data_IF_654189018846
#
_entry.id   IF_654189018846
#
_cell.length_a   1.000
_cell.length_b   1.000
_cell.length_c   1.000
_cell.angle_alpha   90.00
_cell.angle_beta   90.00
_cell.angle_gamma   90.00
#
_symmetry.space_group_name_H-M   'P 1'
#
loop_
_entity.id
_entity.type
_entity.pdbx_description
1 polymer ?
#
# COMPACT_ATOMS: atom_id res chain seq x y z
N UNK A 1 -0.52 -1.70 -21.01
CA UNK A 1 -0.81 -1.06 -19.73
C UNK A 1 -2.53 -1.36 -19.81
N UNK A 2 -3.31 -1.97 -19.21
CA UNK A 2 -4.55 -2.38 -18.96
C UNK A 2 -4.87 -1.79 -17.86
N UNK A 3 -6.29 -0.86 -18.15
CA UNK A 3 -6.52 0.17 -17.54
C UNK A 3 -7.86 -0.23 -16.81
N UNK A 4 -8.08 0.04 -14.96
CA UNK A 4 -9.14 -0.11 -14.30
C UNK A 4 -9.46 0.58 -13.82
N UNK A 5 -10.91 1.47 -13.46
CA UNK A 5 -11.59 2.93 -13.10
C UNK A 5 -12.38 2.68 -11.75
N UNK A 6 -12.15 3.37 -11.14
CA UNK A 6 -12.86 3.55 -9.91
C UNK A 6 -14.10 4.74 -10.30
N UNK A 7 -14.91 4.59 -9.73
CA UNK A 7 -16.20 5.60 -9.61
C UNK A 7 -16.19 5.80 -8.14
N UNK A 8 -16.52 7.44 -7.53
CA UNK A 8 -16.79 7.52 -6.10
C UNK A 8 -16.21 7.08 -5.14
N UNK A 9 -15.95 7.62 -4.15
CA UNK A 9 -15.54 7.74 -2.51
C UNK A 9 -16.34 8.69 -1.94
N UNK A 10 -16.76 8.03 -0.89
CA UNK A 10 -17.47 9.35 0.24
C UNK A 10 -17.23 8.70 1.56
N UNK A 11 -17.52 9.76 2.42
CA UNK A 11 -17.26 9.64 3.90
C UNK A 11 -18.22 8.58 4.57
N UNK A 12 -17.41 7.74 5.48
CA UNK A 12 -18.95 6.99 6.37
C UNK A 12 -19.35 7.71 7.01
N UNK A 13 -20.48 8.13 7.46
CA UNK A 13 -20.94 8.78 8.39
C UNK A 13 -21.04 7.83 9.83
N UNK A 14 -20.49 8.54 10.87
CA UNK A 14 -20.53 8.03 12.19
C UNK A 14 -21.66 7.81 12.95
N UNK A 15 -22.18 6.65 12.83
CA UNK A 15 -23.36 5.90 14.29
C UNK A 15 -22.57 5.05 14.74
N UNK A 16 -22.33 5.21 16.30
CA UNK A 16 -21.79 3.97 16.33
C UNK A 16 -22.94 2.78 17.13
N UNK A 17 -23.03 1.74 16.30
CA UNK A 17 -23.39 0.04 16.47
C UNK A 17 -22.54 -0.44 17.52
N UNK A 18 -22.57 -0.48 18.96
CA UNK A 18 -21.93 -1.55 19.74
C UNK A 18 -22.90 -2.86 19.47
N UNK A 19 -21.93 -3.71 19.03
CA UNK A 19 -22.08 -5.03 18.87
C UNK A 19 -21.38 -5.38 19.38
N UNK A 20 -21.79 -6.31 20.71
CA UNK A 20 -21.57 -7.30 21.74
C UNK A 20 -21.89 -9.08 21.43
N UNK A 21 -20.86 -9.41 20.90
CA UNK A 21 -21.18 -10.80 20.54
C UNK A 21 -19.71 -11.70 20.53
N UNK A 22 -20.31 -12.78 21.26
CA UNK A 22 -18.98 -13.98 21.59
C UNK A 22 -18.70 -14.50 20.40
N UNK A 23 -16.66 -14.60 20.83
CA UNK A 23 -15.46 -14.85 19.63
C UNK A 23 -16.24 -16.50 19.63
N UNK A 24 -16.94 -16.90 18.44
CA UNK A 24 -16.55 -18.48 18.72
C UNK A 24 -15.12 -18.83 17.73
N UNK A 25 -14.05 -19.56 18.29
CA UNK A 25 -13.04 -19.85 17.69
C UNK A 25 -12.99 -21.26 17.10
N UNK A 26 -13.54 -21.33 15.75
CA UNK A 26 -13.54 -22.13 14.73
C UNK A 26 -12.38 -22.35 13.68
N UNK A 27 -11.44 -24.07 14.57
CA UNK A 27 -10.53 -24.08 13.76
C UNK A 27 -11.02 -25.13 12.53
N UNK A 28 -10.59 -24.37 11.53
CA UNK A 28 -11.01 -24.97 10.00
C UNK A 28 -9.69 -25.33 9.36
N UNK A 29 -9.16 -26.77 9.36
CA UNK A 29 -8.19 -27.33 8.85
C UNK A 29 -8.51 -27.16 7.23
N UNK A 30 -7.67 -26.36 6.54
CA UNK A 30 -7.82 -25.98 4.73
C UNK A 30 -6.76 -27.00 4.22
N UNK A 31 -6.88 -27.70 3.25
CA UNK A 31 -6.23 -28.62 2.73
C UNK A 31 -4.73 -27.54 2.08
N UNK A 32 -3.63 -28.53 2.09
CA UNK A 32 -2.66 -27.87 1.41
C UNK A 32 -2.68 -28.29 0.02
N UNK A 33 -2.42 -27.55 -0.70
CA UNK A 33 -2.17 -27.51 -2.45
C UNK A 33 -0.44 -27.08 -2.36
N UNK A 34 -0.07 -28.22 -1.58
CA UNK A 34 1.65 -28.13 -2.58
C UNK A 34 1.92 -28.40 -4.20
N UNK A 35 1.74 -27.06 -4.68
CA UNK A 35 2.79 -26.81 -5.78
C UNK A 35 4.02 -26.58 -5.86
N UNK A 36 4.92 -27.35 -6.11
CA UNK A 36 6.56 -26.96 -6.17
C UNK A 36 6.87 -26.27 -6.53
N UNK A 37 7.28 -24.88 -5.85
CA UNK A 37 8.61 -23.79 -6.01
C UNK A 37 9.44 -24.11 -4.78
N UNK A 38 10.83 -24.61 -5.05
CA UNK A 38 11.75 -24.89 -4.06
C UNK A 38 12.32 -23.64 -4.41
N UNK A 39 11.34 -22.18 -3.27
CA UNK A 39 12.20 -21.43 -2.91
C UNK A 39 13.22 -21.58 -1.69
N UNK A 40 14.50 -21.05 -1.98
CA UNK A 40 15.63 -21.34 -0.57
C UNK A 40 14.84 -20.84 0.61
N UNK A 41 13.55 -21.55 1.24
CA UNK A 41 13.56 -21.00 2.64
C UNK A 41 14.74 -20.27 3.28
N UNK A 42 14.95 -19.35 3.47
CA UNK A 42 15.64 -19.00 4.62
C UNK A 42 15.38 -19.50 5.98
N UNK A 43 16.37 -20.04 6.62
CA UNK A 43 15.98 -20.86 7.82
C UNK A 43 15.69 -19.72 8.85
N UNK A 44 15.55 -18.26 8.95
CA UNK A 44 15.93 -17.33 9.77
C UNK A 44 14.37 -16.81 9.59
N UNK A 45 13.69 -16.77 8.65
CA UNK A 45 12.56 -15.92 8.34
C UNK A 45 11.67 -15.42 9.50
N UNK A 46 11.69 -14.10 9.39
CA UNK A 46 11.15 -13.45 10.84
C UNK A 46 9.38 -13.89 10.60
N UNK A 47 9.13 -14.84 12.02
CA UNK A 47 7.87 -14.78 12.23
C UNK A 47 6.95 -13.72 12.44
N UNK A 48 5.26 -13.49 11.64
CA UNK A 48 4.49 -12.36 11.83
C UNK A 48 4.67 -12.07 13.63
N UNK A 49 4.57 -12.68 14.55
CA UNK A 49 4.55 -12.21 15.65
C UNK A 49 6.13 -10.83 15.88
N UNK A 50 6.97 -11.56 15.24
CA UNK A 50 8.22 -10.60 15.48
C UNK A 50 8.36 -9.69 14.41
N UNK A 51 7.28 -9.73 13.43
CA UNK A 51 7.08 -8.39 13.17
C UNK A 51 6.38 -7.30 13.39
N UNK A 52 5.44 -7.52 14.17
CA UNK A 52 4.54 -6.28 14.64
C UNK A 52 5.59 -6.21 15.97
N UNK A 53 6.49 -6.86 16.82
CA UNK A 53 7.38 -6.97 18.01
C UNK A 53 8.77 -5.57 17.36
N UNK A 54 8.54 -5.85 15.86
CA UNK A 54 9.61 -4.96 15.55
C UNK A 54 8.80 -3.74 14.56
N UNK A 55 8.22 -3.56 14.66
CA UNK A 55 6.83 -2.19 14.57
C UNK A 55 6.70 -1.27 15.95
N UNK A 56 6.51 -2.26 16.96
CA UNK A 56 6.40 -1.60 18.45
C UNK A 56 7.66 -1.08 18.50
N UNK A 57 9.01 -1.86 18.44
CA UNK A 57 10.01 -1.51 18.85
C UNK A 57 10.74 0.08 18.35
N UNK A 58 10.20 0.30 16.68
CA UNK A 58 10.75 1.25 16.03
C UNK A 58 9.74 2.25 16.41
N UNK A 59 7.91 1.70 16.55
CA UNK A 59 7.19 3.24 16.42
C UNK A 59 6.53 3.64 17.86
N UNK A 60 6.75 2.25 18.69
CA UNK A 60 6.18 2.22 20.07
C UNK A 60 5.05 1.55 20.37
N UNK A 61 3.85 1.07 21.31
CA UNK A 61 2.83 0.21 21.15
C UNK A 61 1.94 1.05 21.91
N UNK A 62 0.86 1.80 20.72
CA UNK A 62 0.13 2.74 20.70
C UNK A 62 -1.33 2.07 20.91
N UNK A 63 -1.31 0.55 21.26
CA UNK A 63 -2.91 -0.10 21.38
C UNK A 63 -3.27 0.38 20.04
N UNK A 64 -2.69 0.24 18.80
CA UNK A 64 -3.61 0.99 17.79
C UNK A 64 -2.60 0.02 16.43
N UNK A 65 -2.62 -0.24 15.42
CA UNK A 65 -2.08 -0.26 14.16
C UNK A 65 -0.57 -0.02 14.62
N UNK A 66 0.50 -1.46 14.13
CA UNK A 66 1.49 -1.39 14.49
C UNK A 66 2.79 -0.44 13.69
N UNK A 67 1.74 -0.70 12.01
CA UNK A 67 2.29 0.43 11.21
C UNK A 67 0.67 1.01 10.73
N UNK A 68 0.88 1.37 9.60
CA UNK A 68 -0.01 2.72 9.00
C UNK A 68 -1.14 3.41 10.48
N UNK A 69 -0.82 3.62 11.41
CA UNK A 69 -1.86 3.45 12.59
C UNK A 69 -2.66 5.10 12.57
N UNK A 70 -2.05 6.14 11.64
CA UNK A 70 -3.29 7.06 11.86
C UNK A 70 -3.71 7.02 10.18
N UNK A 71 -5.05 7.64 9.55
CA UNK A 71 -5.41 7.15 8.74
C UNK A 71 -7.17 7.51 8.70
N UNK A 72 -7.87 7.56 7.21
CA UNK A 72 -8.83 7.52 7.42
C UNK A 72 -9.76 6.51 6.30
N UNK A 73 -10.88 6.22 6.50
CA UNK A 73 -11.87 4.90 5.53
C UNK A 73 -12.77 6.15 5.22
N UNK A 74 -12.88 5.48 3.69
CA UNK A 74 -13.59 5.93 2.61
C UNK A 74 -14.16 5.12 2.02
N UNK A 75 -15.32 5.04 1.57
CA UNK A 75 -16.62 4.33 0.99
C UNK A 75 -16.55 4.63 -0.49
N UNK A 76 -16.82 3.45 -1.30
CA UNK A 76 -16.80 3.41 -3.23
C UNK A 76 -16.77 2.84 -3.78
N UNK A 77 -16.81 2.71 -5.07
CA UNK A 77 -17.10 1.66 -5.94
C UNK A 77 -16.20 1.28 -6.94
N UNK A 78 -16.05 0.04 -7.55
CA UNK A 78 -14.97 -0.59 -8.60
C UNK A 78 -15.86 -0.86 -9.30
N UNK A 79 -15.38 -0.78 -10.58
CA UNK A 79 -15.57 -1.66 -11.59
C UNK A 79 -14.68 -1.51 -13.15
N UNK A 80 -14.46 -2.97 -13.06
CA UNK A 80 -13.20 -3.41 -13.89
C UNK A 80 -13.91 -3.47 -15.14
N UNK A 81 -12.44 -2.63 -15.81
CA UNK A 81 -12.61 -2.89 -17.20
C UNK A 81 -12.53 -4.37 -18.31
N UNK A 82 -13.22 -4.38 -19.37
CA UNK A 82 -13.24 -5.44 -19.86
C UNK A 82 -11.89 -6.42 -20.23
N UNK A 83 -10.92 -5.36 -20.30
CA UNK A 83 -9.57 -6.34 -20.82
C UNK A 83 -9.23 -6.39 -19.39
N UNK A 84 -9.36 -6.08 -18.09
CA UNK A 84 -9.58 -6.64 -16.52
C UNK A 84 -9.48 -7.50 -16.42
N UNK A 85 -11.12 -8.04 -16.85
CA UNK A 85 -11.64 -9.36 -17.00
C UNK A 85 -10.66 -11.00 -17.88
N UNK A 86 -10.26 -10.33 -18.97
CA UNK A 86 -9.08 -11.17 -19.95
C UNK A 86 -7.61 -11.85 -19.05
N UNK A 87 -7.60 -10.42 -18.37
CA UNK A 87 -6.41 -11.10 -18.08
C UNK A 87 -6.12 -11.77 -16.53
N UNK A 88 -7.48 -11.71 -15.83
CA UNK A 88 -7.47 -12.64 -14.73
C UNK A 88 -9.20 -13.24 -14.40
N UNK A 89 -9.23 -14.22 -14.12
CA UNK A 89 -10.32 -14.93 -13.38
C UNK A 89 -10.37 -14.52 -11.73
N UNK A 90 -9.87 -13.45 -10.72
CA UNK A 90 -9.99 -12.94 -10.06
C UNK A 90 -11.38 -12.69 -9.77
N UNK A 91 -11.91 -12.76 -8.25
CA UNK A 91 -13.56 -12.21 -8.94
C UNK A 91 -13.78 -10.64 -8.97
N UNK A 92 -12.74 -10.06 -8.37
CA UNK A 92 -12.82 -8.73 -8.39
C UNK A 92 -12.64 -7.86 -10.08
N UNK A 93 -12.40 -8.64 -10.83
CA UNK A 93 -12.15 -8.56 -12.07
C UNK A 93 -13.27 -9.01 -13.43
N UNK A 94 -13.91 -9.97 -12.40
CA UNK A 94 -14.84 -10.57 -13.38
C UNK A 94 -16.41 -9.76 -13.30
N UNK A 95 -16.74 -9.65 -12.44
CA UNK A 95 -18.16 -8.87 -12.17
C UNK A 95 -18.47 -7.09 -12.93
N UNK A 96 -19.67 -6.60 -12.25
CA UNK A 96 -19.94 -5.38 -12.49
C UNK A 96 -19.26 -4.77 -11.37
N UNK A 97 -19.91 -3.22 -11.26
CA UNK A 97 -19.21 -2.69 -10.12
C UNK A 97 -19.57 -3.09 -8.74
N UNK A 98 -18.40 -3.07 -8.03
CA UNK A 98 -18.28 -3.81 -6.67
C UNK A 98 -18.42 -2.41 -5.74
N UNK A 99 -19.14 -2.41 -4.12
CA UNK A 99 -18.65 -1.86 -3.41
C UNK A 99 -17.22 -1.82 -2.99
N UNK A 100 -16.22 -0.84 -2.40
CA UNK A 100 -15.15 -0.80 -2.02
C UNK A 100 -15.37 -0.30 -0.76
N UNK A 101 -14.07 -1.00 0.63
CA UNK A 101 -13.44 0.14 1.17
C UNK A 101 -11.89 0.71 1.11
N UNK A 102 -11.86 2.01 1.14
CA UNK A 102 -10.72 2.45 0.91
C UNK A 102 -10.07 2.96 2.23
N UNK A 103 -9.14 2.85 2.71
CA UNK A 103 -8.37 3.38 3.68
C UNK A 103 -7.00 3.75 2.92
N UNK A 104 -7.14 5.46 3.73
CA UNK A 104 -5.62 6.15 3.47
C UNK A 104 -4.90 6.46 4.86
N UNK A 105 -3.85 6.60 4.75
CA UNK A 105 -2.60 6.55 5.85
C UNK A 105 -1.27 7.32 5.84
N UNK A 106 -0.88 7.32 6.61
CA UNK A 106 0.76 7.98 7.14
C UNK A 106 1.32 6.54 7.74
N UNK A 107 2.63 6.39 7.23
CA UNK A 107 3.31 4.90 7.63
C UNK A 107 3.34 4.55 8.91
N UNK A 108 3.58 5.61 9.89
CA UNK A 108 4.40 4.81 11.13
C UNK A 108 3.13 4.19 11.80
N UNK A 109 3.48 3.39 12.69
CA UNK A 109 2.49 2.93 13.54
C UNK A 109 2.38 4.11 14.80
N UNK A 110 2.90 5.10 14.54
CA UNK A 110 2.43 6.52 15.77
C UNK A 110 1.08 7.30 15.52
N UNK A 111 -0.51 6.98 15.96
CA UNK A 111 -1.55 7.62 15.58
C UNK A 111 -1.66 8.86 15.93
N UNK A 112 -0.54 9.41 16.38
CA UNK A 112 -1.03 11.15 16.52
C UNK A 112 0.29 11.56 15.71
N UNK A 113 0.97 10.88 14.98
CA UNK A 113 2.20 11.44 13.85
C UNK A 113 1.52 12.76 12.99
N UNK A 114 2.20 13.70 12.91
CA UNK A 114 2.20 14.50 12.24
C UNK A 114 1.81 14.16 10.72
N UNK A 115 0.89 15.02 9.66
CA UNK A 115 0.91 15.19 8.58
C UNK A 115 1.63 15.50 7.56
N UNK A 116 3.31 16.68 8.35
CA UNK A 116 4.28 17.62 7.68
C UNK A 116 5.25 16.77 8.11
N UNK A 117 5.40 15.36 8.82
CA UNK A 117 7.18 15.37 9.58
C UNK A 117 7.34 13.98 8.12
N UNK A 118 8.74 13.79 7.64
CA UNK A 118 8.84 13.07 6.50
C UNK A 118 8.48 11.83 7.11
N UNK A 119 8.88 11.49 8.24
CA UNK A 119 8.34 10.01 8.94
C UNK A 119 7.16 9.15 8.75
N UNK A 120 5.75 10.32 8.20
CA UNK A 120 4.87 10.12 7.99
C UNK A 120 4.79 9.47 6.39
N UNK A 121 6.02 9.68 5.59
CA UNK A 121 5.98 8.86 4.07
C UNK A 121 6.52 7.68 4.36
N UNK A 122 6.16 6.76 3.18
CA UNK A 122 5.07 6.83 1.62
C UNK A 122 4.15 6.73 2.49
N UNK A 123 2.91 7.77 1.88
CA UNK A 123 1.43 7.12 2.20
C UNK A 123 0.71 6.01 2.03
N UNK A 124 -0.08 5.72 2.56
CA UNK A 124 -0.58 4.04 2.22
C UNK A 124 -2.08 4.74 1.34
N UNK A 125 -2.08 3.66 0.88
CA UNK A 125 -3.77 3.20 0.22
C UNK A 125 -3.98 1.67 0.32
N UNK A 126 -4.97 1.30 0.68
CA UNK A 126 -5.49 0.09 0.76
C UNK A 126 -6.93 -0.37 0.38
N UNK A 127 -7.04 -0.90 -0.33
CA UNK A 127 -8.68 -1.08 -1.35
C UNK A 127 -9.41 -2.37 -0.57
N UNK A 128 -10.27 -2.37 -0.17
CA UNK A 128 -11.25 -3.60 -0.25
C UNK A 128 -12.33 -3.96 -1.00
N UNK A 129 -12.06 -5.38 -1.48
CA UNK A 129 -13.16 -5.32 -2.72
C UNK A 129 -14.10 -6.14 -1.48
N UNK A 130 -15.25 -5.61 -1.64
CA UNK A 130 -16.78 -6.63 -1.04
C UNK A 130 -17.06 -7.10 -2.27
N UNK A 131 -16.77 -8.55 -1.81
CA UNK A 131 -17.46 -9.73 -3.15
C UNK A 131 -18.68 -10.21 -2.32
N UNK A 132 -19.45 -10.61 -3.83
CA UNK A 132 -20.71 -11.55 -3.18
C UNK A 132 -20.53 -12.87 -1.82
N UNK A 133 -21.59 -12.83 -1.14
CA UNK A 133 -21.17 -13.78 0.13
C UNK A 133 -20.75 -13.30 0.67
N UNK A 134 -20.31 -12.53 1.29
CA UNK A 134 -19.29 -11.88 2.55
C UNK A 134 -18.17 -11.82 2.46
N UNK A 135 -17.36 -12.55 1.24
CA UNK A 135 -16.02 -12.66 0.70
C UNK A 135 -15.50 -11.41 0.63
N UNK A 136 -14.15 -11.49 0.59
CA UNK A 136 -13.41 -10.16 -0.28
C UNK A 136 -11.96 -10.10 -0.10
N UNK A 137 -11.59 -9.21 -1.10
CA UNK A 137 -9.84 -9.64 -1.92
C UNK A 137 -9.42 -8.06 -1.51
N UNK A 138 -8.30 -8.26 -1.41
CA UNK A 138 -7.22 -6.64 -0.52
C UNK A 138 -6.26 -6.26 -1.69
N UNK A 139 -6.16 -5.11 -2.10
CA UNK A 139 -4.73 -4.59 -2.48
C UNK A 139 -4.30 -3.55 -1.56
N UNK A 140 -3.34 -4.02 -1.16
CA UNK A 140 -2.70 -2.45 -0.47
C UNK A 140 -1.31 -2.24 -1.16
N UNK A 141 -0.78 -0.90 -0.75
CA UNK A 141 -0.56 -0.09 -1.96
C UNK A 141 0.12 0.76 -0.85
N UNK A 142 1.67 1.13 -1.58
CA UNK A 142 1.69 3.30 -0.91
C UNK A 142 2.76 4.03 -2.15
N UNK A 143 3.04 5.22 -1.62
CA UNK A 143 3.00 6.10 -2.48
C UNK A 143 4.67 6.02 -2.78
N UNK A 144 5.40 5.49 -2.74
CA UNK A 144 6.49 4.89 -3.22
C UNK A 144 6.65 3.94 -4.38
N UNK A 145 7.53 3.89 -5.26
CA UNK A 145 7.73 2.73 -6.33
C UNK A 145 8.69 1.75 -5.94
N UNK A 146 8.56 1.23 -4.76
CA UNK A 146 9.99 0.06 -4.10
C UNK A 146 9.44 -0.14 -2.82
N UNK A 147 10.37 -0.95 -2.30
CA UNK A 147 10.05 -1.45 -1.06
C UNK A 147 11.62 -1.07 -0.36
N UNK A 148 11.94 -0.74 0.56
CA UNK A 148 13.26 -0.48 1.49
C UNK A 148 14.25 -1.83 1.10
N UNK A 149 13.60 -2.81 1.31
CA UNK A 149 14.41 -4.21 1.53
C UNK A 149 13.72 -5.35 0.50
N UNK A 150 15.14 -6.54 0.03
CA UNK A 150 14.43 -7.45 -0.30
C UNK A 150 13.51 -8.58 0.27
N UNK A 151 13.82 -8.54 1.54
CA UNK A 151 13.72 -9.13 1.97
C UNK A 151 13.02 -9.14 3.91
N UNK A 152 12.15 -9.85 4.47
CA UNK A 152 11.66 -9.92 5.66
C UNK A 152 12.76 -9.79 6.72
N UNK A 153 13.97 -10.42 6.92
CA UNK A 153 14.85 -10.23 7.36
C UNK A 153 15.89 -9.00 7.87
N UNK A 154 15.94 -8.68 6.28
CA UNK A 154 16.22 -7.37 6.23
C UNK A 154 15.69 -6.02 6.95
N UNK A 155 13.98 -6.31 6.55
CA UNK A 155 13.38 -5.25 6.84
C UNK A 155 12.89 -5.05 8.43
N UNK A 156 13.30 -6.20 9.17
CA UNK A 156 13.47 -6.30 10.51
C UNK A 156 14.91 -5.55 10.80
N UNK A 157 15.82 -5.95 10.54
CA UNK A 157 17.08 -5.30 10.40
C UNK A 157 17.23 -3.71 10.78
N UNK A 158 16.35 -3.28 9.51
CA UNK A 158 16.15 -1.67 9.45
C UNK A 158 15.00 -1.44 10.39
N UNK A 159 13.88 -2.28 10.65
CA UNK A 159 13.01 -1.58 12.04
C UNK A 159 14.17 -1.13 13.35
N UNK A 160 14.96 -2.02 13.43
CA UNK A 160 15.47 -2.48 14.66
C UNK A 160 16.77 -1.32 14.56
N UNK A 161 17.32 -0.57 13.64
CA UNK A 161 18.04 0.19 13.40
C UNK A 161 17.75 1.73 13.37
N UNK A 162 15.94 1.65 13.35
CA UNK A 162 14.85 3.13 13.28
C UNK A 162 15.19 3.19 14.23
N UNK A 163 14.42 2.15 15.13
CA UNK A 163 14.37 2.00 16.67
C UNK A 163 15.17 2.46 17.28
N UNK A 164 16.58 1.99 16.99
CA UNK A 164 17.95 2.52 17.86
C UNK A 164 18.01 3.79 17.71
N UNK A 165 17.94 4.17 16.44
CA UNK A 165 17.87 5.24 15.89
C UNK A 165 17.29 6.53 16.80
N UNK A 166 15.53 6.23 16.45
CA UNK A 166 15.10 7.07 18.00
C UNK A 166 15.12 6.90 19.04
N UNK A 167 15.98 5.99 19.93
CA UNK A 167 16.35 6.01 21.25
C UNK A 167 17.81 6.79 20.82
N UNK A 168 18.27 7.69 20.13
CA UNK A 168 19.63 8.21 19.92
C UNK A 168 20.76 7.84 19.99
N UNK A 169 20.59 6.08 18.86
CA UNK A 169 21.77 5.59 18.80
C UNK A 169 21.63 5.21 17.55
N UNK A 170 22.28 6.07 16.84
CA UNK A 170 22.29 6.24 15.08
C UNK A 170 22.97 5.33 14.48
N UNK A 171 24.20 5.02 15.17
CA UNK A 171 25.09 4.22 14.53
C UNK A 171 24.60 2.84 13.64
N UNK A 172 23.92 2.21 14.55
CA UNK A 172 23.09 1.13 13.48
C UNK A 172 22.54 1.57 12.31
N UNK A 173 21.59 2.16 12.39
CA UNK A 173 21.34 3.29 11.00
C UNK A 173 22.00 3.18 9.80
N UNK A 174 22.98 4.18 10.35
CA UNK A 174 24.03 4.77 9.40
C UNK A 174 24.79 3.15 8.54
N UNK A 175 25.17 2.40 10.06
CA UNK A 175 26.19 0.98 8.91
C UNK A 175 24.86 0.08 8.18
N UNK A 176 23.83 0.33 8.56
CA UNK A 176 22.19 -0.58 7.17
C UNK A 176 22.63 -0.05 6.14
N UNK A 177 22.68 1.65 6.16
CA UNK A 177 22.41 2.48 5.17
C UNK A 177 23.68 2.38 4.30
N UNK A 178 24.50 1.57 4.63
CA UNK A 178 25.55 1.78 3.81
C UNK A 178 26.25 0.67 3.64
N UNK A 179 25.03 -0.37 3.53
CA UNK A 179 25.48 -1.64 2.68
C UNK A 179 23.92 -1.54 2.09
N UNK A 180 23.25 -1.15 2.33
CA UNK A 180 21.58 -1.41 2.10
C UNK A 180 21.53 0.41 1.07
N UNK A 181 21.90 0.35 -0.34
CA UNK A 181 22.14 1.50 -0.73
C UNK A 181 20.11 1.88 -1.21
N UNK A 182 19.26 0.43 -1.83
CA UNK A 182 17.85 1.09 -1.68
C UNK A 182 17.14 1.29 -0.60
N UNK A 183 17.60 0.95 0.53
CA UNK A 183 16.92 1.24 1.98
C UNK A 183 17.10 2.75 2.22
N UNK A 184 19.24 3.21 1.77
CA UNK A 184 19.14 4.69 1.83
C UNK A 184 18.07 5.33 0.96
N UNK A 185 17.76 5.47 -0.44
CA UNK A 185 16.95 5.83 -1.46
C UNK A 185 15.89 5.80 -0.76
N UNK A 186 14.95 5.05 -0.71
CA UNK A 186 14.14 4.93 0.03
C UNK A 186 13.77 5.71 1.25
N UNK A 187 14.60 5.79 1.90
CA UNK A 187 14.40 6.91 2.99
C UNK A 187 14.72 7.97 2.96
N UNK A 188 15.19 8.42 2.09
CA UNK A 188 16.14 9.93 1.51
C UNK A 188 15.63 10.83 0.76
N UNK A 189 14.64 9.96 -0.46
CA UNK A 189 14.51 10.30 -1.37
C UNK A 189 12.66 10.35 -1.98
N UNK A 190 12.04 10.51 -0.14
CA UNK A 190 10.54 10.69 -0.77
C UNK A 190 10.15 11.68 -1.27
N UNK A 191 8.95 11.62 -1.70
CA UNK A 191 8.19 12.62 -2.55
C UNK A 191 8.23 13.77 -1.30
N UNK A 192 7.94 15.13 -2.01
CA UNK A 192 7.37 16.15 -1.69
C UNK A 192 6.08 16.27 -0.46
N UNK A 193 5.78 16.70 0.43
CA UNK A 193 4.59 17.03 1.03
C UNK A 193 3.15 17.04 -0.05
N UNK A 194 2.38 15.94 -0.14
CA UNK A 194 1.64 16.02 -1.03
C UNK A 194 0.18 16.82 -0.28
N UNK A 195 -0.33 17.63 -1.27
CA UNK A 195 -2.06 18.08 -1.23
C UNK A 195 -2.61 17.77 -0.67
N UNK A 196 -3.08 16.47 -1.08
CA UNK A 196 -3.99 15.78 -0.52
C UNK A 196 -3.89 14.02 -1.05
N UNK A 197 -4.22 13.29 -0.38
CA UNK A 197 -4.52 11.51 -0.76
C UNK A 197 -4.81 11.50 -1.82
N UNK A 198 -5.68 12.14 -1.70
CA UNK A 198 -6.21 11.88 -3.77
C UNK A 198 -5.42 12.11 -5.38
N UNK A 199 -4.35 12.92 -4.58
CA UNK A 199 -3.54 13.48 -5.32
C UNK A 199 -2.03 13.04 -5.25
N UNK A 200 -1.99 11.39 -5.11
CA UNK A 200 -0.88 10.75 -5.11
C UNK A 200 -1.26 9.59 -5.89
N UNK A 201 0.56 8.95 -7.02
CA UNK A 201 0.13 7.46 -6.95
C UNK A 201 0.66 6.87 -6.11
N UNK A 202 -0.10 5.41 -5.86
CA UNK A 202 0.13 4.19 -5.48
C UNK A 202 0.39 3.22 -5.62
N UNK A 203 1.72 2.41 -5.38
CA UNK A 203 2.31 1.24 -6.31
C UNK A 203 2.34 -0.30 -5.31
N UNK A 204 1.38 -1.07 -5.56
CA UNK A 204 1.59 -2.36 -4.79
C UNK A 204 2.92 -3.24 -5.39
N UNK A 205 4.05 -2.93 -4.30
CA UNK A 205 5.08 -3.44 -5.00
C UNK A 205 5.39 -5.09 -4.66
N UNK A 206 4.48 -6.00 -4.49
CA UNK A 206 4.62 -7.40 -4.48
C UNK A 206 3.80 -7.80 -6.02
N UNK A 207 4.45 -8.81 -6.34
CA UNK A 207 3.81 -9.17 -7.64
C UNK A 207 2.94 -10.39 -7.60
N UNK A 208 2.11 -10.56 -8.25
CA UNK A 208 0.76 -11.25 -8.38
C UNK A 208 0.58 -12.16 -9.66
N UNK A 209 0.62 -13.54 -9.62
CA UNK A 209 0.42 -14.11 -10.34
C UNK A 209 -1.07 -14.19 -10.69
N UNK A 210 -1.30 -13.84 -11.92
CA UNK A 210 -3.08 -13.69 -12.35
C UNK A 210 -3.05 -14.52 -13.71
N UNK A 211 -4.29 -15.49 -13.38
CA UNK A 211 -4.85 -16.42 -14.42
C UNK A 211 -5.63 -16.27 -14.62
N UNK A 212 -5.71 -16.27 -15.91
CA UNK A 212 -7.40 -16.07 -16.61
C UNK A 212 -7.79 -17.46 -17.06
N UNK A 213 -9.07 -17.54 -17.73
CA UNK A 213 -10.25 -18.27 -18.23
C UNK A 213 -9.45 -20.09 -18.89
N UNK A 214 -8.07 -19.06 -19.76
CA UNK A 214 -7.88 -20.04 -20.92
C UNK A 214 -6.70 -20.68 -20.12
N UNK A 215 -6.48 -20.16 -18.43
CA UNK A 215 -5.86 -21.31 -18.29
C UNK A 215 -3.50 -20.73 -17.91
N UNK A 216 -3.79 -19.12 -18.73
CA UNK A 216 -2.74 -18.62 -19.05
C UNK A 216 -2.59 -17.65 -18.09
N UNK A 217 -0.74 -17.95 -17.45
CA UNK A 217 -0.14 -16.73 -16.53
C UNK A 217 0.67 -15.60 -16.23
N UNK A 218 0.41 -14.46 -15.79
CA UNK A 218 1.19 -13.34 -15.85
C UNK A 218 1.47 -13.27 -14.75
N UNK A 219 2.94 -12.61 -14.52
CA UNK A 219 2.74 -11.51 -12.80
C UNK A 219 2.90 -10.04 -13.52
N UNK A 220 2.04 -9.54 -12.02
CA UNK A 220 1.40 -8.02 -12.18
C UNK A 220 1.94 -7.64 -10.95
N UNK A 221 2.12 -6.01 -11.22
CA UNK A 221 2.29 -5.49 -9.84
C UNK A 221 0.92 -4.40 -10.42
N UNK A 222 0.27 -4.13 -9.12
CA UNK A 222 -0.34 -3.19 -9.11
C UNK A 222 -0.06 -1.26 -9.04
N UNK A 223 -0.62 -0.43 -9.78
CA UNK A 223 -0.59 0.76 -9.88
C UNK A 223 -1.70 1.67 -9.76
N UNK A 224 -1.69 2.67 -8.71
CA UNK A 224 -3.16 3.16 -8.67
C UNK A 224 -2.81 5.12 -8.50
N UNK A 225 -2.97 5.66 -10.21
CA UNK A 225 -3.13 6.89 -10.59
C UNK A 225 -4.19 7.67 -10.29
N UNK A 226 -3.97 8.66 -9.49
CA UNK A 226 -5.43 9.72 -9.54
C UNK A 226 -5.75 10.37 -10.67
N UNK A 227 -6.61 10.51 -11.41
CA UNK A 227 -7.55 11.40 -12.16
C UNK A 227 -7.18 12.75 -12.31
N UNK A 228 -6.93 13.22 -10.65
CA UNK A 228 -6.77 14.48 -10.24
C UNK A 228 -5.03 14.98 -10.97
N UNK A 229 -4.32 13.79 -11.30
CA UNK A 229 -2.54 13.85 -11.56
C UNK A 229 -1.81 14.08 -9.77
N UNK A 230 -0.62 14.42 -9.75
CA UNK A 230 0.01 14.23 -8.84
C UNK A 230 0.11 15.92 -8.07
N UNK A 231 0.50 16.68 -6.96
CA UNK A 231 0.41 17.52 -6.58
C UNK A 231 0.93 17.87 -5.35
N UNK A 232 1.95 18.66 -5.16
CA UNK A 232 2.68 18.76 -3.98
C UNK A 232 2.50 19.94 -3.21
N UNK A 233 2.56 20.28 -1.91
CA UNK A 233 2.94 21.62 -1.34
C UNK A 233 4.19 22.58 -2.00
N UNK A 234 4.16 23.48 -2.30
CA UNK A 234 5.45 24.20 -1.74
C UNK A 234 6.15 24.24 -0.17
N UNK A 235 6.79 24.57 -0.55
CA UNK A 235 8.10 24.68 0.91
C UNK A 235 7.16 26.58 1.70
N UNK A 236 6.85 27.22 1.63
CA UNK A 236 5.49 27.95 2.51
C UNK A 236 4.40 27.14 2.92
N UNK A 237 3.68 26.27 1.78
CA UNK A 237 2.37 25.98 2.37
C UNK A 237 3.01 24.63 3.20
N UNK A 238 4.17 23.80 2.88
CA UNK A 238 4.28 22.97 3.71
C UNK A 238 4.36 22.81 5.07
N UNK A 239 5.52 24.32 5.49
CA UNK A 239 5.76 25.00 6.74
C UNK A 239 4.64 25.48 7.53
N UNK A 240 3.46 25.91 6.75
CA UNK A 240 2.46 26.53 7.16
C UNK A 240 1.20 25.88 7.50
N UNK A 241 1.60 24.13 7.22
CA UNK A 241 0.39 23.22 6.79
C UNK A 241 0.02 22.69 8.88
N UNK A 242 -1.68 22.21 8.89
CA UNK A 242 -1.77 22.12 10.21
C UNK A 242 -1.27 20.84 9.99
N UNK A 243 -1.02 20.08 11.41
CA UNK A 243 -0.60 18.56 11.38
C UNK A 243 -1.09 16.87 10.77
N UNK A 244 -2.85 18.09 10.70
CA UNK A 244 -3.88 16.93 10.41
C UNK A 244 -4.12 17.24 8.93
N UNK A 245 -3.76 17.70 7.87
CA UNK A 245 -4.01 18.35 6.97
C UNK A 245 -4.47 17.68 6.11
N UNK A 246 -4.08 16.38 6.01
CA UNK A 246 -4.81 15.17 4.73
C UNK A 246 -5.94 15.07 5.21
N UNK A 247 -6.16 14.82 6.99
CA UNK A 247 -7.38 14.51 7.18
C UNK A 247 -8.76 15.47 6.85
N UNK A 248 -8.44 16.39 7.36
CA UNK A 248 -9.22 17.88 6.61
C UNK A 248 -9.75 18.00 5.40
N UNK A 249 -8.54 17.93 4.85
CA UNK A 249 -8.75 18.39 3.15
C UNK A 249 -9.15 17.15 2.65
N UNK A 250 -9.12 15.85 2.76
CA UNK A 250 -9.74 14.62 2.44
C UNK A 250 -11.92 15.01 2.76
N UNK A 251 -11.36 14.91 4.08
CA UNK A 251 -13.13 14.95 4.21
C UNK A 251 -13.82 16.61 3.31
N UNK A 252 -13.02 17.36 3.20
CA UNK A 252 -13.68 18.23 2.44
C UNK A 252 -14.03 18.27 1.47
N UNK A 253 -12.68 17.53 0.31
CA UNK A 253 -12.41 17.31 -1.01
C UNK A 253 -14.06 16.12 -1.02
N UNK A 254 -14.23 15.21 -0.30
CA UNK A 254 -15.15 13.90 -0.91
C UNK A 254 -16.86 14.53 -0.34
N UNK A 255 -16.82 15.30 0.23
CA UNK A 255 -18.12 16.14 0.45
C UNK A 255 -18.53 17.02 -0.80
N UNK A 256 -17.60 17.61 -1.69
CA UNK A 256 -17.78 18.54 -2.63
C UNK A 256 -17.93 17.53 -4.18
N UNK A 257 -16.95 16.61 -4.26
CA UNK A 257 -16.09 16.05 -5.43
C UNK A 257 -15.99 14.93 -5.31
N UNK A 258 -16.43 14.10 -6.30
CA UNK A 258 -16.25 12.23 -6.23
C UNK A 258 -14.29 12.40 -6.15
N UNK A 259 -13.53 11.27 -5.75
CA UNK A 259 -12.42 10.99 -6.02
C UNK A 259 -12.13 9.89 -6.94
N UNK A 260 -11.15 10.04 -7.52
CA UNK A 260 -11.18 8.88 -8.78
C UNK A 260 -9.84 8.92 -9.15
N UNK A 261 -9.87 7.68 -9.02
CA UNK A 261 -8.25 6.94 -9.77
C UNK A 261 -8.41 5.92 -10.53
N UNK A 262 -6.83 5.42 -11.29
CA UNK A 262 -7.34 4.51 -12.21
C UNK A 262 -6.13 3.61 -11.70
N UNK A 263 -6.65 1.75 -11.10
CA UNK A 263 -5.90 0.58 -11.09
C UNK A 263 -5.39 -0.05 -12.10
N UNK A 264 -4.20 -0.03 -12.22
CA UNK A 264 -3.49 -0.94 -13.25
C UNK A 264 -3.06 -2.09 -12.63
N UNK A 265 -3.05 -2.96 -13.78
CA UNK A 265 -1.98 -4.04 -13.62
C UNK A 265 -0.78 -3.85 -14.55
N UNK A 266 0.06 -3.81 -13.87
CA UNK A 266 1.63 -3.84 -14.69
C UNK A 266 2.22 -5.54 -14.77
N UNK A 267 1.86 -5.72 -16.40
CA UNK A 267 1.98 -7.37 -16.69
C UNK A 267 3.60 -7.05 -16.56
N UNK A 268 4.23 -8.32 -16.06
CA UNK A 268 5.93 -8.21 -16.21
C UNK A 268 6.28 -8.27 -17.26
N UNK A 269 7.16 -8.50 -17.83
CA UNK A 269 8.20 -8.73 -19.19
C UNK A 269 9.42 -9.54 -18.77
N UNK A 270 10.01 -10.56 -19.80
CA UNK A 270 11.28 -11.18 -19.30
C UNK A 270 12.28 -10.47 -18.70
N UNK A 271 12.98 -10.53 -18.05
CA UNK A 271 13.99 -10.30 -16.92
C UNK A 271 13.73 -9.32 -15.46
N UNK A 272 12.22 -9.33 -15.32
CA UNK A 272 11.25 -8.13 -14.41
C UNK A 272 11.93 -9.05 -13.45
N UNK A 273 11.91 -8.09 -12.04
CA UNK A 273 12.44 -8.81 -11.09
C UNK A 273 11.11 -8.96 -10.41
N UNK A 274 10.25 -9.99 -10.14
CA UNK A 274 9.03 -10.07 -10.18
C UNK A 274 9.44 -11.00 -8.21
N UNK A 275 10.38 -11.21 -7.80
CA UNK A 275 10.43 -11.71 -6.43
C UNK A 275 11.28 -10.69 -5.52
N UNK A 276 11.92 -9.52 -6.10
CA UNK A 276 12.28 -8.79 -5.21
C UNK A 276 11.24 -7.35 -5.25
N UNK A 277 10.55 -7.05 -4.37
CA UNK A 277 9.96 -5.75 -3.98
C UNK A 277 10.52 -4.39 -3.75
N UNK A 278 11.89 -4.50 -3.54
CA UNK A 278 12.59 -3.99 -3.32
C UNK A 278 12.95 -2.61 -4.81
N UNK A 279 13.45 -3.75 -5.59
CA UNK A 279 13.65 -3.25 -7.61
C UNK A 279 12.33 -2.59 -7.94
N UNK A 280 12.12 -0.93 -8.03
CA UNK A 280 11.65 -0.12 -8.95
C UNK A 280 11.13 -1.30 -10.67
N UNK A 281 10.05 -1.40 -10.74
CA UNK A 281 9.96 -2.02 -12.41
C UNK A 281 10.27 -0.96 -13.44
N UNK A 282 11.27 -1.08 -14.22
CA UNK A 282 12.00 -0.09 -15.37
C UNK A 282 10.91 0.09 -16.45
N UNK A 283 9.34 -0.61 -16.34
CA UNK A 283 8.26 -0.62 -17.23
C UNK A 283 7.49 1.24 -16.78
N UNK A 284 7.39 1.55 -15.75
CA UNK A 284 7.11 2.30 -15.00
C UNK A 284 7.89 3.88 -15.81
N UNK A 285 9.04 4.12 -16.17
CA UNK A 285 10.14 4.83 -16.87
C UNK A 285 9.48 4.90 -18.73
N UNK A 286 8.99 3.36 -19.02
CA UNK A 286 8.89 3.89 -20.46
C UNK A 286 7.49 3.94 -21.00
N UNK A 287 6.25 3.95 -19.52
CA UNK A 287 4.72 4.43 -19.82
C UNK A 287 4.63 5.80 -19.35
N UNK A 288 5.43 6.47 -18.90
CA UNK A 288 5.93 8.07 -18.37
C UNK A 288 5.99 8.22 -19.99
N UNK A 289 6.76 7.89 -20.77
CA UNK A 289 6.97 8.74 -22.23
C UNK A 289 5.60 8.46 -23.51
N UNK A 290 4.97 7.89 -22.90
CA UNK A 290 3.65 7.27 -23.99
C UNK A 290 2.00 8.54 -23.59
N UNK A 291 2.12 9.31 -22.43
CA UNK A 291 1.04 9.95 -22.31
C UNK A 291 1.13 11.14 -23.30
N UNK A 292 1.01 11.15 -24.41
CA UNK A 292 0.30 11.69 -25.02
C UNK A 292 -1.28 11.86 -25.27
N UNK A 293 -1.28 12.93 -25.39
CA UNK A 293 -3.05 13.53 -24.97
C UNK A 293 -4.57 12.85 -25.16
#
# INVERSE_FOLDING_TARGET
MKRMSFNQLAPIGSKPALLTGPLVLGLALGANAQDGNAGVESKTAATPIQMVDMFHSAFGAHHARAVHAKGIILEGSFTPSPEARSLSRAPHLQGGTLPIIVRFSDFTGIPGISDTVGASSPRGMAIKFKLPGSASTDIITHSFNGFPTATTDEFRSLLLAIGANGSGNAAPLQEFLTTHPIAKTFLTTQKPLTTSWATLSFFGVNAFKFTNKAGESHFVRYQLIPDAGEHFLTEAQAAAADPNYLQTEIKQLVATKPITFKLYAQVAEKGDAIENPSVARLAAARAAGHLDP
#
